data_IF_010524085797
#
_entry.id   IF_010524085797
#
_cell.length_a   1.000
_cell.length_b   1.000
_cell.length_c   1.000
_cell.angle_alpha   90.00
_cell.angle_beta   90.00
_cell.angle_gamma   90.00
#
_symmetry.space_group_name_H-M   'P 1'
#
loop_
_entity.id
_entity.type
_entity.pdbx_description
1 polymer ?
#
# COMPACT_ATOMS: atom_id res chain seq x y z
N UNK A 1 25.00 7.50 -2.85
CA UNK A 1 23.24 7.81 -2.28
C UNK A 1 22.07 7.32 -2.75
N UNK A 2 21.22 6.48 -1.71
CA UNK A 2 19.96 5.57 -1.95
C UNK A 2 19.08 6.31 -2.83
N UNK A 3 18.97 6.55 -4.49
CA UNK A 3 18.13 7.19 -5.11
C UNK A 3 16.84 6.67 -4.03
N UNK A 4 15.59 7.27 -3.61
CA UNK A 4 14.21 7.15 -3.64
C UNK A 4 13.71 6.06 -4.28
N UNK A 5 13.40 4.79 -4.13
CA UNK A 5 12.87 4.03 -4.88
C UNK A 5 11.16 4.08 -5.23
N UNK A 6 11.07 4.99 -6.37
CA UNK A 6 9.37 5.66 -6.02
C UNK A 6 8.31 4.33 -6.46
N UNK A 7 8.88 3.27 -7.46
CA UNK A 7 7.87 2.02 -7.33
C UNK A 7 7.98 1.40 -6.17
N UNK A 8 8.90 1.19 -5.30
CA UNK A 8 8.52 0.82 -4.18
C UNK A 8 7.44 1.51 -3.17
N UNK A 9 7.83 2.73 -3.18
CA UNK A 9 6.69 3.30 -2.36
C UNK A 9 5.67 3.66 -3.07
N UNK A 10 5.25 3.77 -4.17
CA UNK A 10 4.03 3.96 -4.87
C UNK A 10 3.19 2.56 -4.48
N UNK A 11 3.75 0.87 -4.82
CA UNK A 11 3.54 -0.20 -3.89
C UNK A 11 2.76 -0.05 -2.81
N UNK A 12 3.72 0.39 -1.91
CA UNK A 12 3.51 0.54 -0.62
C UNK A 12 2.30 1.38 -0.05
N UNK A 13 2.43 2.47 -0.91
CA UNK A 13 1.19 3.31 -0.73
C UNK A 13 -0.27 2.61 -1.06
N UNK A 14 -0.56 2.27 -1.98
CA UNK A 14 -1.24 1.02 -2.77
C UNK A 14 -2.08 0.25 -1.95
N UNK A 15 -0.66 -0.68 -1.46
CA UNK A 15 -1.45 -1.60 -0.43
C UNK A 15 -1.72 -0.92 0.77
N UNK A 16 -1.30 0.54 1.53
CA UNK A 16 -1.51 1.27 2.62
C UNK A 16 -3.46 1.75 2.54
N UNK A 17 -3.46 1.91 0.95
CA UNK A 17 -4.65 2.90 0.70
C UNK A 17 -5.95 1.71 0.69
N UNK A 18 -5.67 0.33 0.31
CA UNK A 18 -6.20 -1.13 0.57
C UNK A 18 -6.57 -1.31 1.70
N UNK A 19 -5.94 -0.62 2.54
CA UNK A 19 -6.49 -1.46 3.96
C UNK A 19 -8.26 -0.47 4.32
N UNK A 20 -8.06 0.81 3.83
CA UNK A 20 -9.10 1.73 4.21
C UNK A 20 -10.19 2.00 2.97
N UNK A 21 -9.58 1.97 2.00
CA UNK A 21 -10.47 2.12 0.53
C UNK A 21 -11.26 0.98 0.28
N UNK A 22 -12.54 0.84 0.60
CA UNK A 22 -13.25 -0.39 -0.15
C UNK A 22 -13.71 -0.38 -1.50
N UNK A 23 -14.19 0.81 -1.92
CA UNK A 23 -15.14 0.98 -3.46
C UNK A 23 -14.09 2.38 -3.72
N UNK A 24 -14.54 2.50 -5.03
CA UNK A 24 -13.96 3.52 -5.61
C UNK A 24 -14.80 5.19 -5.62
N UNK A 25 -14.74 6.24 -5.72
CA UNK A 25 -15.08 7.80 -5.54
C UNK A 25 -15.44 7.46 -4.29
N UNK A 26 -14.86 7.22 -3.35
CA UNK A 26 -15.12 7.72 -1.76
C UNK A 26 -14.09 8.55 -1.15
N UNK A 27 -14.35 9.75 -0.72
CA UNK A 27 -13.18 10.63 -0.20
C UNK A 27 -12.90 9.85 0.92
N UNK A 28 -11.58 10.26 1.56
CA UNK A 28 -10.57 9.94 2.63
C UNK A 28 -9.66 10.79 2.64
N UNK A 29 -9.54 10.76 4.16
CA UNK A 29 -8.07 11.84 4.57
C UNK A 29 -6.60 11.97 4.60
N UNK A 30 -5.94 12.13 4.06
CA UNK A 30 -4.90 12.01 3.58
C UNK A 30 -4.40 11.27 5.08
N UNK A 31 -4.27 12.07 6.13
CA UNK A 31 -4.25 11.39 7.55
C UNK A 31 -4.63 9.75 7.69
N UNK A 32 -5.40 9.53 7.17
CA UNK A 32 -5.52 7.84 7.12
C UNK A 32 -4.97 7.03 6.60
N UNK A 33 -3.95 7.98 5.70
CA UNK A 33 -2.55 6.50 5.04
C UNK A 33 -1.44 7.32 5.84
N UNK A 34 -1.20 9.09 5.91
CA UNK A 34 -0.10 9.56 6.77
C UNK A 34 -0.47 9.56 8.06
N UNK A 35 0.06 8.38 9.21
CA UNK A 35 -0.09 8.41 10.47
C UNK A 35 0.84 7.51 11.27
N UNK A 36 1.24 7.85 12.71
CA UNK A 36 2.38 7.02 13.41
C UNK A 36 2.26 5.15 12.79
N UNK A 37 1.05 4.56 13.38
CA UNK A 37 1.16 2.77 12.71
C UNK A 37 1.33 2.87 11.32
N UNK A 38 0.95 3.56 9.97
CA UNK A 38 1.70 3.27 8.91
C UNK A 38 3.08 3.72 8.63
N UNK A 39 3.46 4.68 8.89
CA UNK A 39 4.70 5.25 9.68
C UNK A 39 5.75 4.10 9.68
N UNK A 40 5.37 3.69 10.74
CA UNK A 40 6.09 2.37 11.35
C UNK A 40 5.98 0.74 10.55
N UNK A 41 4.73 0.67 9.77
CA UNK A 41 4.25 -0.52 9.72
C UNK A 41 5.44 -0.02 8.04
N UNK A 42 5.44 0.91 7.69
CA UNK A 42 6.19 1.41 6.49
C UNK A 42 7.68 0.98 6.20
N UNK A 43 7.87 1.54 7.71
CA UNK A 43 9.45 1.28 8.56
C UNK A 43 10.26 -0.30 8.02
N UNK A 44 9.01 -1.15 8.93
CA UNK A 44 9.13 -2.58 8.73
C UNK A 44 9.43 -2.81 7.23
N UNK A 45 8.46 -2.27 6.83
CA UNK A 45 8.37 -3.18 4.75
C UNK A 45 9.78 -2.71 4.63
N UNK A 46 10.29 -1.55 4.51
CA UNK A 46 10.99 -0.88 3.96
C UNK A 46 12.84 -2.29 4.54
N UNK A 47 12.60 -2.24 5.62
CA UNK A 47 13.69 -2.97 6.35
C UNK A 47 13.49 -4.41 5.67
N UNK A 48 12.49 -4.87 5.75
CA UNK A 48 12.42 -6.40 4.95
C UNK A 48 12.71 -6.80 3.52
N UNK A 49 12.31 -5.70 2.93
CA UNK A 49 12.78 -5.59 1.33
C UNK A 49 13.99 -5.15 1.49
N UNK A 50 14.76 -4.72 2.22
CA UNK A 50 16.08 -4.49 2.13
C UNK A 50 16.60 -2.66 1.55
N UNK A 51 15.49 -1.87 1.88
CA UNK A 51 15.35 -0.32 0.83
C UNK A 51 15.75 0.60 2.44
N UNK A 52 17.22 1.34 1.61
CA UNK A 52 18.12 1.76 2.51
C UNK A 52 17.40 3.07 2.55
N UNK A 53 15.83 3.56 2.82
CA UNK A 53 14.72 4.71 3.29
C UNK A 53 15.49 4.85 4.97
N UNK A 54 16.21 5.72 5.14
CA UNK A 54 16.47 6.26 6.27
C UNK A 54 15.05 6.45 7.57
N UNK A 55 14.53 5.97 8.70
CA UNK A 55 13.48 6.35 9.46
C UNK A 55 12.88 7.75 9.36
N UNK A 56 13.53 8.27 10.08
CA UNK A 56 13.20 10.06 9.32
C UNK A 56 12.62 10.62 8.42
N UNK A 57 12.98 9.82 7.32
CA UNK A 57 12.61 10.05 6.00
C UNK A 57 11.26 8.70 5.53
N UNK A 58 11.29 8.36 6.47
CA UNK A 58 9.31 7.02 5.92
C UNK A 58 8.04 7.99 5.44
N UNK A 59 8.41 9.37 6.73
CA UNK A 59 6.88 9.70 6.32
C UNK A 59 7.30 10.38 5.36
N UNK A 60 8.45 11.24 4.90
CA UNK A 60 8.25 11.89 3.43
C UNK A 60 8.49 10.94 2.13
N UNK A 61 9.15 9.57 2.60
CA UNK A 61 8.53 8.96 1.44
C UNK A 61 7.24 8.56 1.30
N UNK A 62 6.10 7.74 1.83
CA UNK A 62 4.96 8.07 1.82
C UNK A 62 4.03 9.21 1.36
N UNK A 63 4.70 10.20 1.62
CA UNK A 63 3.87 11.59 1.02
C UNK A 63 4.53 11.55 0.01
N UNK A 64 5.90 11.36 -0.29
CA UNK A 64 5.98 11.50 -1.91
C UNK A 64 5.61 9.66 -2.69
N UNK A 65 5.23 8.90 -2.18
CA UNK A 65 4.38 7.89 -2.57
C UNK A 65 2.91 8.19 -3.19
N UNK A 66 2.20 8.63 -2.14
CA UNK A 66 0.99 9.49 -2.86
C UNK A 66 0.75 10.18 -3.54
N UNK A 67 1.54 11.59 -3.80
CA UNK A 67 1.69 12.48 -4.68
C UNK A 67 2.21 11.66 -6.17
N UNK A 68 2.50 10.62 -6.01
CA UNK A 68 3.21 9.69 -7.47
C UNK A 68 1.92 8.97 -7.99
N UNK A 69 0.58 8.40 -6.64
CA UNK A 69 -0.23 8.28 -6.96
C UNK A 69 -1.12 9.23 -7.65
N UNK A 70 -0.92 10.08 -7.37
CA UNK A 70 -2.66 11.31 -7.69
C UNK A 70 -1.30 11.94 -9.22
N UNK A 71 -0.12 11.76 -9.30
CA UNK A 71 0.25 12.49 -10.57
C UNK A 71 0.19 11.57 -11.85
N UNK A 72 0.10 9.96 -11.46
CA UNK A 72 -0.54 8.73 -12.28
C UNK A 72 -2.01 9.12 -12.63
N UNK A 73 -2.77 9.77 -11.94
CA UNK A 73 -4.18 10.38 -12.14
C UNK A 73 -5.05 8.87 -11.35
N UNK A 74 -4.84 8.24 -10.47
CA UNK A 74 -5.29 6.97 -9.42
C UNK A 74 -6.06 7.84 -8.64
N UNK A 75 -5.41 9.05 -7.80
CA UNK A 75 -6.43 9.72 -7.26
C UNK A 75 -6.59 11.43 -7.66
N UNK A 76 -7.97 11.54 -7.07
CA UNK A 76 -8.09 13.16 -7.34
C UNK A 76 -8.06 13.97 -6.05
N UNK A 77 -7.31 14.68 -5.54
CA UNK A 77 -7.22 15.68 -4.69
C UNK A 77 -8.62 16.73 -4.27
N UNK A 78 -9.49 16.90 -3.69
CA UNK A 78 -10.25 17.51 -3.57
C UNK A 78 -10.83 18.80 -3.11
N UNK A 79 -9.73 18.85 -1.91
CA UNK A 79 -9.07 19.88 -0.95
C UNK A 79 -7.30 19.09 -0.40
N UNK A 80 -7.12 20.44 0.39
CA UNK A 80 -5.44 19.82 1.01
C UNK A 80 -5.20 18.86 1.95
N UNK A 81 -6.51 18.34 2.34
CA UNK A 81 -6.38 17.33 3.02
C UNK A 81 -7.20 15.87 2.79
N UNK A 82 -8.23 15.96 2.38
CA UNK A 82 -9.18 14.87 1.33
C UNK A 82 -8.66 14.73 0.02
N UNK A 83 -8.95 13.12 -0.75
CA UNK A 83 -8.26 12.81 -1.74
C UNK A 83 -9.55 11.70 -1.85
N UNK A 84 -10.30 11.45 -2.81
CA UNK A 84 -10.78 10.56 -3.75
C UNK A 84 -10.28 9.41 -4.88
N UNK A 85 -10.11 8.11 -4.48
CA UNK A 85 -9.67 7.63 -5.64
C UNK A 85 -10.60 6.90 -6.53
N UNK A 86 -9.95 7.74 -8.07
CA UNK A 86 -11.50 6.59 -9.09
C UNK A 86 -11.10 5.54 -9.49
N UNK A 87 -11.72 4.86 -10.39
CA UNK A 87 -12.09 3.76 -10.94
C UNK A 87 -10.97 3.00 -11.32
N UNK A 88 -10.14 3.73 -11.81
CA UNK A 88 -8.83 2.84 -12.04
C UNK A 88 -7.42 3.25 -11.50
N UNK A 89 -7.62 3.62 -10.49
CA UNK A 89 -7.18 3.71 -9.80
C UNK A 89 -7.38 2.99 -8.43
N UNK A 90 -8.59 2.18 -8.22
CA UNK A 90 -9.11 1.58 -7.40
C UNK A 90 -8.91 0.12 -8.32
N UNK A 91 -8.91 -0.40 -9.40
CA UNK A 91 -8.33 -1.19 -10.02
C UNK A 91 -7.10 -1.47 -10.26
N UNK A 92 -6.10 -0.69 -10.02
CA UNK A 92 -4.95 -0.35 -10.20
C UNK A 92 -3.97 -1.03 -8.35
N UNK A 93 -4.75 -0.53 -7.74
CA UNK A 93 -4.69 -0.92 -6.62
C UNK A 93 -5.06 -2.40 -6.37
N UNK A 94 -5.87 -3.15 -6.69
CA UNK A 94 -6.38 -4.31 -6.29
C UNK A 94 -5.43 -4.77 -7.14
N UNK A 95 -4.97 -4.51 -8.32
CA UNK A 95 -3.89 -5.09 -9.06
C UNK A 95 -2.73 -5.54 -8.03
N UNK A 96 -2.17 -4.32 -7.73
CA UNK A 96 -0.63 -4.23 -6.64
C UNK A 96 -1.06 -5.42 -5.68
N UNK A 97 -2.25 -5.00 -4.71
CA UNK A 97 -2.53 -6.23 -3.77
C UNK A 97 -2.16 -7.20 -4.21
N UNK A 98 -2.81 -7.96 -4.93
CA UNK A 98 -2.61 -9.42 -5.75
C UNK A 98 -1.91 -9.57 -6.19
N UNK A 99 -0.54 -8.84 -6.76
CA UNK A 99 0.41 -9.03 -7.34
C UNK A 99 1.22 -9.12 -6.05
N UNK A 100 1.34 -8.23 -4.98
CA UNK A 100 2.15 -8.56 -3.71
C UNK A 100 1.87 -9.70 -3.09
N UNK A 101 0.20 -10.15 -2.90
CA UNK A 101 -0.29 -11.15 -2.23
C UNK A 101 0.40 -12.48 -2.93
N UNK A 102 0.22 -12.67 -4.09
CA UNK A 102 1.09 -13.72 -5.20
C UNK A 102 2.59 -14.19 -4.50
N UNK A 103 3.25 -12.96 -4.70
CA UNK A 103 4.72 -12.67 -4.51
C UNK A 103 4.93 -13.48 -3.07
N UNK A 104 4.20 -13.00 -1.84
CA UNK A 104 4.54 -13.31 -0.80
C UNK A 104 3.97 -14.84 -0.51
N UNK A 105 2.97 -15.13 -1.34
CA UNK A 105 2.28 -16.79 -0.80
C UNK A 105 3.62 -17.80 -1.80
N UNK A 106 4.43 -16.76 -2.84
CA UNK A 106 5.32 -17.91 -3.62
C UNK A 106 6.54 -17.55 -2.78
N UNK A 107 7.04 -16.73 -2.01
CA UNK A 107 8.15 -16.93 -1.27
C UNK A 107 7.86 -17.62 -0.09
N UNK A 108 6.61 -17.87 0.47
CA UNK A 108 6.14 -17.88 1.47
C UNK A 108 5.17 -18.82 1.91
N UNK A 109 5.22 -19.76 1.18
CA UNK A 109 3.85 -20.85 1.13
C UNK A 109 3.36 -21.49 1.84
N UNK A 110 3.80 -21.08 3.45
CA UNK A 110 3.14 -21.43 4.50
C UNK A 110 2.39 -20.14 5.18
N UNK A 111 2.32 -19.03 4.67
CA UNK A 111 1.74 -18.01 4.58
C UNK A 111 0.52 -17.52 3.74
N UNK A 112 -0.21 -18.73 3.17
CA UNK A 112 -0.79 -18.38 2.29
C UNK A 112 -2.52 -19.20 3.50
N UNK A 113 -3.04 -18.49 3.37
CA UNK A 113 -4.32 -18.81 4.26
C UNK A 113 -4.77 -20.35 4.09
N UNK A 114 -4.20 -20.83 4.45
CA UNK A 114 -4.85 -22.40 4.69
C UNK A 114 -6.44 -22.49 4.57
N UNK A 115 -7.08 -23.18 3.15
CA UNK A 115 -7.99 -23.43 3.23
C UNK A 115 -7.98 -24.19 4.58
N UNK A 116 -8.69 -24.73 5.59
CA UNK A 116 -9.30 -25.48 6.82
C UNK A 116 -9.41 -26.26 6.20
N UNK A 117 -8.75 -28.00 6.13
CA UNK A 117 -9.84 -28.95 6.16
C UNK A 117 -10.95 -29.16 5.98
N UNK A 118 -12.38 -29.00 5.13
CA UNK A 118 -13.55 -30.00 5.75
C UNK A 118 -13.02 -30.63 6.69
N UNK A 119 -14.11 -30.99 8.02
CA UNK A 119 -13.14 -32.43 8.97
C UNK A 119 -14.13 -33.43 8.23
N UNK A 120 -13.34 -34.13 7.81
CA UNK A 120 -13.67 -35.86 7.51
C UNK A 120 -14.13 -36.24 8.60
N UNK A 121 -15.16 -36.02 8.70
CA UNK A 121 -16.30 -36.94 10.13
C UNK A 121 -15.97 -38.55 9.13
N UNK A 122 -14.91 -39.39 9.61
CA UNK A 122 -15.38 -40.89 9.42
C UNK A 122 -14.47 -41.36 10.77
#
# INVERSE_FOLDING_TARGET
>A
MASHNNALWQTVTFLFLSKFIRQANVEFGQKQLINAKNVELAQKFAEMVGDATENSKIKLALLKGLKQVEKGGWLQRIDENTLSMNDAGFEKMQTELQTAMMKIARDFPDSAPQKQPAPTMQ
#
